data_IF_112336186678
#
_entry.id   IF_112336186678
#
_cell.length_a   1.000
_cell.length_b   1.000
_cell.length_c   1.000
_cell.angle_alpha   90.00
_cell.angle_beta   90.00
_cell.angle_gamma   90.00
#
_symmetry.space_group_name_H-M   'P 1'
#
loop_
_entity.id
_entity.type
_entity.pdbx_description
1 polymer ?
#
# COMPACT_ATOMS: atom_id res chain seq x y z
N UNK A 1 -5.26 2.05 -9.22
CA UNK A 1 -5.15 3.06 -8.34
C UNK A 1 -6.83 2.87 -7.75
N UNK A 2 -6.79 2.75 -6.14
CA UNK A 2 -8.06 2.16 -5.92
C UNK A 2 -7.97 1.10 -5.61
N UNK A 3 -7.13 0.32 -5.50
CA UNK A 3 -6.41 -1.48 -4.77
C UNK A 3 -6.18 -1.12 -3.24
N UNK A 4 -7.49 -1.85 -2.60
CA UNK A 4 -6.80 -2.01 -1.52
C UNK A 4 -5.87 -3.05 -1.21
N UNK A 5 -4.70 -2.78 -0.45
CA UNK A 5 -4.02 -3.59 -0.01
C UNK A 5 -3.66 -3.78 1.36
N UNK A 6 -2.76 -4.98 1.64
CA UNK A 6 -2.57 -4.88 3.21
C UNK A 6 -0.68 -5.11 2.73
N UNK A 7 -0.09 -4.59 3.30
CA UNK A 7 1.72 -4.21 3.13
C UNK A 7 2.19 -4.00 4.32
N UNK A 8 3.19 -5.21 4.79
CA UNK A 8 3.75 -4.77 6.29
C UNK A 8 2.85 -4.60 7.24
N UNK A 9 1.65 -4.98 7.15
CA UNK A 9 0.62 -5.31 8.49
C UNK A 9 -0.15 -3.92 8.32
N UNK A 10 -0.11 -2.78 7.60
CA UNK A 10 -0.39 -1.68 6.79
C UNK A 10 -1.76 -2.21 6.09
N UNK A 11 -3.10 -1.46 5.98
CA UNK A 11 -3.99 -1.86 5.64
C UNK A 11 -4.36 -0.60 4.85
N UNK A 12 -4.71 -0.38 3.45
CA UNK A 12 -4.82 0.94 2.86
C UNK A 12 -4.98 1.13 1.63
N UNK A 13 -5.74 1.61 0.88
CA UNK A 13 -5.93 2.22 -0.96
C UNK A 13 -4.66 2.44 -1.47
N UNK A 14 -4.21 1.84 -2.24
CA UNK A 14 -2.72 2.10 -3.20
C UNK A 14 -3.45 4.09 -3.99
N UNK A 15 -2.54 4.75 -3.55
CA UNK A 15 -3.11 5.88 -4.14
C UNK A 15 -1.76 6.37 -4.97
N UNK A 16 -0.92 6.31 -4.92
CA UNK A 16 0.63 6.37 -5.96
C UNK A 16 1.71 5.45 -5.41
N UNK A 17 2.34 5.14 -6.78
CA UNK A 17 3.44 4.09 -6.87
C UNK A 17 4.89 5.15 -7.64
N UNK A 18 5.59 5.54 -6.25
CA UNK A 18 6.75 5.99 -6.67
C UNK A 18 8.11 5.06 -6.70
N UNK A 19 8.90 5.38 -7.00
CA UNK A 19 10.13 4.56 -7.52
C UNK A 19 11.08 3.47 -6.56
N UNK A 20 10.97 4.31 -5.39
CA UNK A 20 11.32 3.96 -3.50
C UNK A 20 10.17 3.99 -2.80
N UNK A 21 9.37 4.42 -3.03
CA UNK A 21 7.79 4.20 -2.16
C UNK A 21 6.64 4.32 -2.66
N UNK A 22 5.89 3.58 -1.98
CA UNK A 22 4.29 3.16 -1.97
C UNK A 22 3.54 4.26 -1.07
N UNK A 23 2.40 4.58 -1.51
CA UNK A 23 1.71 5.67 -1.04
C UNK A 23 0.64 5.17 -0.93
N UNK A 24 0.29 4.79 0.28
CA UNK A 24 -1.48 4.83 0.44
C UNK A 24 -2.27 6.09 1.78
N UNK A 25 -3.49 5.25 1.32
CA UNK A 25 -4.56 5.88 2.19
C UNK A 25 -5.19 5.24 3.31
N UNK A 26 -4.76 5.91 4.33
CA UNK A 26 -5.10 4.66 5.75
C UNK A 26 -6.28 5.62 6.29
N UNK A 27 -7.31 5.37 6.93
CA UNK A 27 -8.22 6.29 7.85
C UNK A 27 -8.02 7.70 7.18
N UNK A 28 -8.00 7.86 5.65
CA UNK A 28 -7.95 9.41 5.15
C UNK A 28 -6.69 9.88 5.62
N UNK A 29 -5.69 9.42 6.11
CA UNK A 29 -4.29 9.88 6.18
C UNK A 29 -3.22 9.19 5.19
N UNK A 30 -2.20 9.60 4.39
CA UNK A 30 -1.75 9.45 3.83
C UNK A 30 -0.34 8.82 4.04
N UNK A 31 0.00 7.25 3.90
CA UNK A 31 1.44 6.41 4.64
C UNK A 31 2.47 6.29 3.50
N UNK A 32 3.45 7.02 3.55
CA UNK A 32 4.44 6.16 2.51
C UNK A 32 5.41 5.02 3.35
N UNK A 33 5.14 3.93 2.59
CA UNK A 33 6.35 2.82 2.63
C UNK A 33 6.98 2.54 1.62
N UNK A 34 8.06 2.53 2.06
CA UNK A 34 9.34 2.12 1.31
C UNK A 34 9.50 1.06 0.76
N UNK A 35 9.94 0.71 -0.67
CA UNK A 35 9.51 -0.83 -1.29
C UNK A 35 9.87 -1.40 -1.08
N UNK A 36 11.26 -1.35 -0.33
CA UNK A 36 11.87 -2.64 0.68
C UNK A 36 10.73 -3.02 1.70
N UNK A 37 10.56 -2.59 2.09
CA UNK A 37 9.51 -2.91 3.30
C UNK A 37 8.24 -3.87 2.48
N UNK A 38 7.39 -3.31 1.90
CA UNK A 38 6.64 -3.79 0.51
C UNK A 38 6.61 -5.25 0.40
N UNK A 39 8.09 -5.03 -0.84
CA UNK A 39 8.31 -6.43 -1.27
C UNK A 39 9.13 -7.37 -0.67
N UNK A 40 9.69 -6.79 0.67
CA UNK A 40 10.55 -7.42 1.77
C UNK A 40 9.06 -8.72 2.41
N UNK A 41 7.56 -8.08 2.60
CA UNK A 41 7.41 -8.66 3.31
C UNK A 41 6.16 -9.39 2.50
N UNK A 42 5.19 -10.35 3.22
CA UNK A 42 3.62 -10.64 2.31
C UNK A 42 2.82 -9.52 1.89
N UNK A 43 2.40 -9.64 0.36
CA UNK A 43 2.25 -8.28 -0.01
C UNK A 43 0.52 -9.12 -0.28
N UNK A 44 -0.70 -9.19 -0.10
CA UNK A 44 -2.20 -9.39 -0.53
C UNK A 44 -2.52 -8.38 -0.86
N UNK A 45 -3.26 -8.85 -1.88
CA UNK A 45 -4.73 -7.74 -2.63
C UNK A 45 -6.17 -7.83 -2.56
N UNK A 46 -6.82 -7.08 -2.61
CA UNK A 46 -8.16 -7.40 -2.47
C UNK A 46 -9.11 -6.26 -3.46
N UNK A 47 -9.37 -7.21 -4.15
CA UNK A 47 -10.39 -6.46 -5.38
C UNK A 47 -11.52 -6.74 -5.21
N UNK A 48 -12.48 -5.59 -4.42
CA UNK A 48 -13.54 -5.49 -4.89
C UNK A 48 -14.41 -5.46 -5.92
N UNK A 49 -15.09 -6.22 -6.45
CA UNK A 49 -15.99 -6.41 -7.75
C UNK A 49 -17.24 -6.28 -7.80
#
# INVERSE_FOLDING_TARGET
MGDEIEAAGIRGVVVAIHPATLELLVDDETVHLPNSRVFGGELRVRREI
#
